data_IF_195011554831
#
_entry.id   IF_195011554831
#
_cell.length_a   1.000
_cell.length_b   1.000
_cell.length_c   1.000
_cell.angle_alpha   90.00
_cell.angle_beta   90.00
_cell.angle_gamma   90.00
#
_symmetry.space_group_name_H-M   'P 1'
#
loop_
_entity.id
_entity.type
_entity.pdbx_description
1 polymer ?
#
# COMPACT_ATOMS: atom_id res chain seq x y z
N UNK A 1 -3.27 -20.39 -28.33
CA UNK A 1 -3.29 -19.70 -27.21
C UNK A 1 -3.77 -20.08 -26.43
N UNK A 2 -3.80 -20.76 -25.02
CA UNK A 2 -4.72 -21.40 -24.17
C UNK A 2 -4.48 -20.25 -23.33
N UNK A 3 -6.05 -19.85 -22.99
CA UNK A 3 -6.33 -18.45 -21.95
C UNK A 3 -6.01 -20.03 -20.38
N UNK A 4 -6.12 -19.18 -19.60
CA UNK A 4 -6.11 -20.19 -18.49
C UNK A 4 -7.17 -20.28 -17.91
N UNK A 5 -7.82 -21.89 -17.92
CA UNK A 5 -8.86 -22.25 -17.65
C UNK A 5 -9.39 -21.75 -16.39
N UNK A 6 -10.02 -21.22 -16.14
CA UNK A 6 -10.67 -21.14 -14.84
C UNK A 6 -12.16 -22.01 -14.85
N UNK A 7 -11.76 -23.13 -14.90
CA UNK A 7 -12.79 -23.93 -14.59
C UNK A 7 -12.57 -24.77 -13.05
N UNK A 8 -13.75 -24.17 -12.77
CA UNK A 8 -14.13 -24.59 -11.26
C UNK A 8 -14.30 -25.47 -10.67
N UNK A 9 -14.41 -26.67 -10.33
CA UNK A 9 -15.06 -27.72 -9.17
C UNK A 9 -14.84 -29.01 -10.15
N UNK A 10 -14.24 -29.90 -9.93
CA UNK A 10 -14.75 -31.29 -9.46
C UNK A 10 -14.32 -32.15 -8.69
N UNK A 11 -14.73 -32.86 -7.45
CA UNK A 11 -14.09 -33.88 -6.74
C UNK A 11 -14.33 -34.00 -4.98
N UNK A 12 -15.60 -35.31 -5.65
CA UNK A 12 -16.43 -35.91 -4.74
C UNK A 12 -15.54 -35.73 -3.56
N UNK A 13 -16.17 -35.72 -2.24
CA UNK A 13 -16.00 -36.09 -1.07
C UNK A 13 -14.22 -35.21 0.11
N UNK A 14 -13.53 -34.47 -1.09
CA UNK A 14 -12.31 -33.85 -1.18
C UNK A 14 -12.65 -32.43 -0.97
N UNK A 15 -13.73 -31.58 -1.94
CA UNK A 15 -13.17 -30.78 -2.28
C UNK A 15 -14.03 -29.52 -1.42
N UNK A 16 -14.82 -29.85 -0.33
CA UNK A 16 -15.26 -28.80 0.46
C UNK A 16 -14.56 -28.47 1.12
N UNK A 17 -13.78 -29.23 1.92
CA UNK A 17 -12.69 -28.62 2.34
C UNK A 17 -11.60 -28.07 2.47
N UNK A 18 -11.26 -28.26 0.95
CA UNK A 18 -10.36 -27.47 -0.08
C UNK A 18 -10.73 -25.98 -0.32
N UNK A 19 -11.81 -26.10 -0.64
CA UNK A 19 -12.73 -24.68 -0.99
C UNK A 19 -12.97 -24.21 0.71
N UNK A 20 -12.87 -24.61 1.96
CA UNK A 20 -13.23 -23.37 2.65
C UNK A 20 -11.88 -23.25 3.36
N UNK A 21 -10.55 -23.76 2.77
CA UNK A 21 -9.08 -23.28 3.07
C UNK A 21 -8.86 -22.39 1.98
N UNK A 22 -9.68 -22.59 0.89
CA UNK A 22 -8.78 -21.05 -0.47
C UNK A 22 -9.81 -20.01 0.15
N UNK A 23 -11.39 -20.13 0.78
CA UNK A 23 -11.99 -19.37 1.05
C UNK A 23 -11.24 -18.73 2.24
N UNK A 24 -10.32 -19.24 3.48
CA UNK A 24 -9.67 -18.77 4.54
C UNK A 24 -8.18 -18.42 3.54
N UNK A 25 -8.09 -18.62 3.06
CA UNK A 25 -6.40 -18.06 2.62
C UNK A 25 -6.82 -16.58 1.53
N UNK A 26 -7.98 -16.71 1.02
CA UNK A 26 -8.02 -15.46 0.42
C UNK A 26 -8.59 -14.53 1.24
N UNK A 27 -9.60 -14.45 2.25
CA UNK A 27 -9.70 -13.59 3.38
C UNK A 27 -8.87 -13.65 3.97
N UNK A 28 -7.77 -14.46 4.73
CA UNK A 28 -6.08 -14.46 4.94
C UNK A 28 -5.66 -12.92 4.01
N UNK A 29 -5.81 -13.26 3.11
CA UNK A 29 -4.42 -12.24 2.16
C UNK A 29 -5.31 -11.28 1.83
N UNK A 30 -6.75 -10.87 2.25
CA UNK A 30 -7.09 -9.66 2.11
C UNK A 30 -6.69 -8.58 3.39
N UNK A 31 -6.94 -9.24 4.71
CA UNK A 31 -7.30 -8.77 6.23
C UNK A 31 -5.51 -8.76 5.83
N UNK A 32 -4.25 -9.48 5.51
CA UNK A 32 -3.24 -8.53 5.30
C UNK A 32 -2.65 -7.77 4.54
N UNK A 33 -3.27 -7.67 3.31
CA UNK A 33 -2.73 -6.41 2.15
C UNK A 33 -3.72 -5.57 2.72
N UNK A 34 -5.23 -5.38 3.46
CA UNK A 34 -5.46 -4.25 4.37
C UNK A 34 -4.85 -3.48 5.71
N UNK A 35 -4.53 -4.66 6.33
CA UNK A 35 -3.29 -4.48 7.53
C UNK A 35 -2.63 -3.76 7.31
N UNK A 36 -1.63 -4.12 5.80
CA UNK A 36 -0.17 -3.68 5.99
C UNK A 36 -0.54 -2.45 4.87
N UNK A 37 -1.68 -2.55 3.97
CA UNK A 37 -2.01 -0.93 4.02
C UNK A 37 -2.13 0.18 4.96
N UNK A 38 -2.42 -0.09 6.04
CA UNK A 38 -2.37 1.10 7.35
C UNK A 38 -0.91 0.85 8.06
N UNK A 39 -0.21 0.04 7.73
CA UNK A 39 1.11 0.56 8.24
C UNK A 39 2.46 0.38 6.89
N UNK A 40 2.10 0.39 5.10
CA UNK A 40 2.61 1.25 4.72
C UNK A 40 2.21 2.60 4.28
N UNK A 41 1.88 3.07 5.46
CA UNK A 41 1.61 4.94 5.19
C UNK A 41 3.47 5.02 5.49
N UNK A 42 4.63 4.59 5.40
CA UNK A 42 6.36 5.03 5.68
C UNK A 42 6.71 3.69 5.39
N UNK A 43 6.45 3.16 3.68
CA UNK A 43 7.93 1.68 3.54
C UNK A 43 7.41 2.05 1.82
N UNK A 44 7.61 3.39 1.29
CA UNK A 44 8.78 3.95 0.13
C UNK A 44 10.31 3.13 0.52
N UNK A 45 10.48 2.22 -0.23
CA UNK A 45 11.79 1.30 -0.69
C UNK A 45 12.10 1.95 -2.17
N UNK A 46 11.93 3.41 -1.96
CA UNK A 46 12.87 4.37 -2.47
C UNK A 46 14.14 4.17 -2.98
N UNK A 47 15.49 3.90 -3.59
CA UNK A 47 16.25 4.35 -3.85
C UNK A 47 17.34 5.15 -4.18
N UNK A 48 17.30 5.74 -2.22
CA UNK A 48 18.83 6.63 -2.92
C UNK A 48 18.30 8.40 -3.22
N UNK A 49 17.29 8.65 -3.56
CA UNK A 49 16.74 9.95 -3.70
C UNK A 49 15.48 10.56 -2.68
N UNK A 50 16.66 10.58 -1.19
CA UNK A 50 15.29 10.15 0.02
C UNK A 50 15.35 11.58 0.44
N UNK A 51 16.37 12.55 0.55
CA UNK A 51 16.75 13.30 1.34
C UNK A 51 15.84 14.38 1.08
N UNK A 52 15.32 15.15 0.01
CA UNK A 52 14.30 16.17 -0.44
C UNK A 52 13.24 15.62 -0.58
N UNK A 53 12.80 14.30 -0.82
CA UNK A 53 11.53 13.56 -0.71
C UNK A 53 10.72 13.93 0.65
N UNK A 54 11.74 13.49 1.51
CA UNK A 54 11.63 13.51 3.02
C UNK A 54 11.07 14.76 3.39
N UNK A 55 11.89 15.68 3.01
CA UNK A 55 11.65 16.94 3.62
C UNK A 55 10.57 17.60 3.11
N UNK A 56 10.38 17.74 1.63
CA UNK A 56 9.35 18.08 1.71
C UNK A 56 7.77 17.31 1.85
N UNK A 57 7.85 16.12 2.34
CA UNK A 57 7.07 15.34 3.19
C UNK A 57 6.55 16.05 4.48
N UNK A 58 7.49 16.13 4.92
CA UNK A 58 7.49 17.09 6.57
C UNK A 58 7.10 17.83 6.15
N UNK A 59 7.19 19.37 5.52
CA UNK A 59 6.89 20.22 5.37
C UNK A 59 5.71 20.37 5.05
N UNK A 60 5.13 19.52 3.94
CA UNK A 60 3.48 19.18 3.61
C UNK A 60 2.02 18.80 5.27
N UNK A 61 3.24 17.82 5.72
CA UNK A 61 2.95 17.77 7.05
C UNK A 61 2.71 18.57 8.27
N UNK A 62 3.72 19.70 8.36
CA UNK A 62 3.32 20.76 9.16
C UNK A 62 2.65 21.72 8.42
N UNK A 63 2.10 21.88 6.89
CA UNK A 63 1.40 22.78 6.68
C UNK A 63 -0.29 22.36 7.02
N UNK A 64 -0.23 21.27 6.45
CA UNK A 64 -1.48 20.66 7.10
C UNK A 64 -1.87 20.55 8.45
N UNK A 65 -0.83 20.59 9.58
CA UNK A 65 -1.29 20.99 10.90
C UNK A 65 -1.37 22.76 11.03
N UNK A 66 -1.07 23.84 10.02
CA UNK A 66 -0.78 24.82 10.09
C UNK A 66 -0.12 25.21 11.02
N UNK A 67 1.13 24.62 10.99
CA UNK A 67 2.50 25.07 12.09
C UNK A 67 3.04 26.00 11.06
N UNK A 68 2.85 26.16 9.59
CA UNK A 68 3.43 27.05 8.68
C UNK A 68 2.76 27.33 7.69
N UNK A 69 2.94 28.71 7.32
CA UNK A 69 2.04 28.95 6.08
C UNK A 69 2.09 28.54 5.02
N UNK A 70 1.22 28.70 3.57
CA UNK A 70 1.59 28.31 2.61
C UNK A 70 2.62 28.62 1.59
N UNK A 71 3.05 30.30 2.40
CA UNK A 71 4.14 30.54 1.91
C UNK A 71 6.00 30.05 2.15
N UNK A 72 5.48 29.78 3.38
CA UNK A 72 6.61 29.07 3.95
C UNK A 72 7.20 28.26 3.15
N UNK A 73 6.15 27.20 2.89
CA UNK A 73 5.73 25.53 1.65
C UNK A 73 6.57 25.92 0.79
N UNK A 74 6.00 27.07 0.13
CA UNK A 74 6.50 27.34 -1.06
C UNK A 74 8.04 27.39 -1.50
N UNK A 75 8.53 28.26 -0.12
CA UNK A 75 10.05 28.54 0.00
C UNK A 75 11.10 27.44 0.14
N UNK A 76 10.31 26.63 0.91
CA UNK A 76 10.83 25.10 1.26
C UNK A 76 11.28 24.35 0.23
N UNK A 77 10.11 24.03 -0.81
CA UNK A 77 10.02 23.25 -1.52
C UNK A 77 10.97 23.73 -3.07
N UNK A 78 11.17 25.12 -3.19
CA UNK A 78 11.91 25.86 -4.07
C UNK A 78 12.99 25.48 -3.80
N UNK A 79 13.54 25.40 -2.36
CA UNK A 79 14.76 25.25 -2.13
C UNK A 79 15.80 23.87 -2.02
N UNK A 80 14.55 22.93 -2.14
CA UNK A 80 14.29 21.02 -1.91
C UNK A 80 14.43 20.70 -3.22
N UNK A 81 14.14 21.30 -4.58
CA UNK A 81 13.73 21.14 -6.04
C UNK A 81 15.29 21.39 -6.86
#
# INVERSE_FOLDING_TARGET
MMGPGYFGGFGMGGGSLMMLIIILAIGYLLYLAFNQNQNRGNSQTQPRQSGSNEALEVAKARLARGEITVEEFEQIKENLL
#
